data_IF_110505611641
#
_entry.id   IF_110505611641
#
_cell.length_a   1.000
_cell.length_b   1.000
_cell.length_c   1.000
_cell.angle_alpha   90.00
_cell.angle_beta   90.00
_cell.angle_gamma   90.00
#
_symmetry.space_group_name_H-M   'P 1'
#
loop_
_entity.id
_entity.type
_entity.pdbx_description
1 polymer ?
#
# COMPACT_ATOMS: atom_id res chain seq x y z
N UNK A 1 -1.14 3.55 39.69
CA UNK A 1 -0.98 2.70 39.26
C UNK A 1 -1.67 2.25 37.67
N UNK A 2 -3.33 1.63 38.80
CA UNK A 2 -4.09 1.24 37.38
C UNK A 2 -4.06 2.48 36.08
N UNK A 3 -4.10 3.63 36.37
CA UNK A 3 -4.19 4.65 35.24
C UNK A 3 -3.27 5.12 34.57
N UNK A 4 -2.27 4.51 35.40
CA UNK A 4 -1.09 4.48 34.25
C UNK A 4 -0.66 3.27 33.27
N UNK A 5 -0.73 2.09 33.85
CA UNK A 5 -1.73 0.70 32.60
C UNK A 5 -2.13 1.07 31.69
N UNK A 6 -3.53 1.86 32.00
CA UNK A 6 -4.35 1.95 30.80
C UNK A 6 -3.81 3.17 29.87
N UNK A 7 -3.13 4.11 30.47
CA UNK A 7 -2.32 5.70 29.60
C UNK A 7 -1.48 4.81 28.54
N UNK A 8 -0.59 3.78 28.69
CA UNK A 8 0.33 3.40 28.33
C UNK A 8 -0.23 2.49 27.32
N UNK A 9 -1.13 1.50 27.81
CA UNK A 9 -1.87 0.39 27.12
C UNK A 9 -2.58 1.73 25.78
N UNK A 10 -3.78 2.37 25.91
CA UNK A 10 -4.20 3.03 24.95
C UNK A 10 -3.00 3.90 24.36
N UNK A 11 -1.59 5.05 24.65
CA UNK A 11 -0.94 4.75 23.66
C UNK A 11 -0.39 4.45 23.20
N UNK A 12 -0.20 2.89 23.38
CA UNK A 12 0.42 1.84 22.38
C UNK A 12 -0.43 1.66 21.13
N UNK A 13 -1.72 1.53 21.66
CA UNK A 13 -2.88 1.58 20.84
C UNK A 13 -2.83 2.31 19.86
N UNK A 14 -3.34 3.69 20.01
CA UNK A 14 -2.98 4.55 19.37
C UNK A 14 -1.84 5.00 18.31
N UNK A 15 -1.01 4.61 19.03
CA UNK A 15 0.71 4.62 18.07
C UNK A 15 0.38 3.19 16.80
N UNK A 16 0.14 1.95 17.41
CA UNK A 16 -0.26 0.99 16.88
C UNK A 16 -0.99 0.72 15.39
N UNK A 17 -2.32 1.97 15.97
CA UNK A 17 -3.23 2.24 14.22
C UNK A 17 -2.70 3.28 13.68
N UNK A 18 -2.18 4.08 14.13
CA UNK A 18 -1.14 5.00 13.19
C UNK A 18 -0.68 4.65 12.29
N UNK A 19 0.22 3.68 12.62
CA UNK A 19 1.32 3.11 11.94
C UNK A 19 0.29 2.27 10.68
N UNK A 20 -0.90 1.46 11.26
CA UNK A 20 -1.73 0.58 10.29
C UNK A 20 -2.16 1.64 9.86
N UNK A 21 -2.33 3.13 10.09
CA UNK A 21 -3.42 3.68 8.72
C UNK A 21 -2.53 4.67 8.03
N UNK A 22 -1.64 4.51 8.29
CA UNK A 22 -0.34 5.55 7.64
C UNK A 22 0.30 4.60 6.50
N UNK A 23 -0.09 3.60 6.02
CA UNK A 23 -0.30 2.74 4.96
C UNK A 23 -1.73 2.18 4.34
N UNK A 24 -2.06 3.43 3.47
CA UNK A 24 -3.01 3.18 2.97
C UNK A 24 -2.53 2.00 1.74
N UNK A 25 -3.71 1.27 0.90
CA UNK A 25 -3.17 0.55 -0.01
C UNK A 25 -2.16 1.12 -1.15
N UNK A 26 -1.85 2.35 -1.37
CA UNK A 26 -1.16 3.32 -2.00
C UNK A 26 0.03 3.99 -1.87
N UNK A 27 1.12 3.39 -2.18
CA UNK A 27 2.15 4.20 -2.17
C UNK A 27 2.80 5.47 -1.27
N UNK A 28 3.97 5.60 0.19
CA UNK A 28 4.18 6.21 0.68
C UNK A 28 5.09 6.79 -0.59
N UNK A 29 4.99 8.33 -0.38
CA UNK A 29 6.42 9.40 -1.21
C UNK A 29 5.78 9.70 -2.39
N UNK A 30 5.52 11.58 -2.31
CA UNK A 30 5.95 11.75 -3.78
C UNK A 30 7.31 12.06 -3.84
N UNK A 31 8.04 11.06 -4.50
CA UNK A 31 9.43 11.41 -5.20
C UNK A 31 9.63 11.24 -6.65
N UNK A 32 9.15 12.35 -7.64
CA UNK A 32 9.93 12.76 -8.62
C UNK A 32 11.15 12.27 -9.08
N UNK A 33 11.58 10.42 -9.32
CA UNK A 33 12.80 10.15 -9.43
C UNK A 33 12.23 9.22 -10.17
N UNK A 34 12.59 9.38 -11.89
CA UNK A 34 12.31 8.46 -12.97
C UNK A 34 10.96 7.94 -12.83
N UNK A 35 9.57 7.68 -13.10
CA UNK A 35 8.58 7.57 -13.02
C UNK A 35 8.37 6.38 -13.25
N UNK A 36 8.95 5.29 -12.15
CA UNK A 36 8.73 3.61 -11.74
C UNK A 36 7.21 4.19 -11.09
N UNK A 37 6.60 3.42 -12.18
CA UNK A 37 4.99 3.32 -12.11
C UNK A 37 4.64 1.82 -10.79
N UNK A 38 5.35 0.96 -10.93
CA UNK A 38 4.74 0.30 -9.86
C UNK A 38 6.23 -0.41 -9.68
N UNK A 39 6.09 -1.17 -7.71
CA UNK A 39 6.93 -1.99 -7.49
C UNK A 39 6.82 -3.60 -7.59
N UNK A 40 5.15 -3.79 -7.08
CA UNK A 40 4.55 -5.29 -7.13
C UNK A 40 3.56 -4.88 -7.67
N UNK A 41 2.60 -6.02 -7.76
CA UNK A 41 1.17 -5.90 -8.49
C UNK A 41 0.47 -5.05 -7.30
N UNK A 42 0.56 -5.57 -6.33
CA UNK A 42 -0.37 -4.61 -5.02
C UNK A 42 -0.10 -3.06 -5.41
N UNK A 43 0.47 -2.53 -6.14
CA UNK A 43 0.70 -1.07 -6.43
C UNK A 43 -0.59 -0.78 -7.60
N UNK A 44 -0.61 -1.85 -8.41
CA UNK A 44 -1.52 -1.56 -9.30
C UNK A 44 -3.07 -2.35 -8.97
N UNK A 45 -2.98 -2.29 -7.89
CA UNK A 45 -4.92 -2.45 -7.56
C UNK A 45 -5.50 -2.00 -7.70
N UNK A 46 -6.77 -1.88 -8.68
CA UNK A 46 -7.42 -0.84 -9.41
C UNK A 46 -9.07 -1.08 -8.53
N UNK A 47 -9.39 -2.20 -7.50
CA UNK A 47 -10.14 -3.05 -6.73
C UNK A 47 -11.52 -3.12 -7.48
N UNK A 48 -10.74 -3.79 -8.78
CA UNK A 48 -11.98 -4.62 -9.85
C UNK A 48 -11.64 -5.90 -9.28
N UNK A 49 -12.36 -6.57 -8.49
CA UNK A 49 -12.13 -8.12 -8.36
C UNK A 49 -12.60 -8.94 -9.75
N UNK A 50 -12.66 -8.36 -10.80
CA UNK A 50 -13.03 -8.70 -12.08
C UNK A 50 -11.74 -8.59 -12.91
N UNK A 51 -10.19 -8.31 -12.47
CA UNK A 51 -8.98 -7.58 -13.08
C UNK A 51 -7.97 -8.30 -12.42
N UNK A 52 -7.20 -8.89 -13.24
CA UNK A 52 -5.58 -9.28 -12.79
C UNK A 52 -4.81 -8.70 -13.16
N UNK A 53 -4.39 -8.32 -11.61
CA UNK A 53 -3.80 -6.54 -11.53
C UNK A 53 -2.36 -6.76 -11.50
N UNK A 54 -1.33 -6.46 -12.64
CA UNK A 54 0.22 -6.90 -13.23
C UNK A 54 1.07 -5.66 -12.92
N UNK A 55 2.23 -5.61 -12.10
CA UNK A 55 3.32 -4.92 -12.53
C UNK A 55 4.35 -4.91 -13.60
N UNK A 56 4.37 -4.74 -14.28
CA UNK A 56 5.20 -5.38 -15.52
C UNK A 56 6.45 -4.46 -15.08
N UNK A 57 7.89 -4.86 -14.90
CA UNK A 57 9.05 -4.91 -15.37
C UNK A 57 9.34 -3.49 -13.82
N UNK A 58 9.04 -4.47 -12.57
CA UNK A 58 8.93 -3.38 -11.14
C UNK A 58 10.29 -2.93 -10.82
N UNK A 59 9.97 -1.77 -10.42
CA UNK A 59 11.22 -1.01 -9.94
C UNK A 59 11.70 -0.20 -11.36
N UNK A 60 11.83 -0.23 -12.59
CA UNK A 60 12.57 0.21 -13.76
C UNK A 60 11.85 1.57 -14.39
N UNK A 61 12.52 2.28 -14.48
CA UNK A 61 11.96 3.28 -15.73
C UNK A 61 10.62 2.88 -16.42
N UNK A 62 10.86 1.72 -17.06
CA UNK A 62 9.60 1.03 -17.95
C UNK A 62 8.78 0.13 -16.98
N UNK A 63 8.33 0.51 -16.39
CA UNK A 63 7.75 -0.13 -15.19
C UNK A 63 6.15 -0.13 -15.61
N UNK A 64 5.13 -0.70 -15.86
CA UNK A 64 3.90 -0.40 -16.16
C UNK A 64 3.03 -1.04 -15.45
N UNK A 65 1.60 -0.71 -14.72
CA UNK A 65 0.08 -1.48 -14.34
C UNK A 65 -0.34 -1.73 -15.75
N UNK A 66 -0.81 -3.23 -15.30
CA UNK A 66 -1.76 -4.12 -16.67
C UNK A 66 -2.55 -4.48 -15.59
N UNK A 67 -4.24 -4.22 -15.95
CA UNK A 67 -5.10 -4.43 -14.99
C UNK A 67 -5.74 -5.52 -16.47
N UNK A 68 -5.42 -6.77 -16.50
CA UNK A 68 -6.27 -7.63 -17.27
C UNK A 68 -7.78 -8.44 -16.93
N UNK A 69 -8.62 -7.52 -17.79
CA UNK A 69 -10.22 -8.38 -17.26
C UNK A 69 -10.11 -10.08 -17.10
N UNK A 70 -10.35 -10.98 -16.12
CA UNK A 70 -10.72 -12.25 -16.17
C UNK A 70 -11.68 -12.48 -16.88
N UNK A 71 -11.88 -13.30 -18.07
CA UNK A 71 -13.12 -12.87 -19.04
C UNK A 71 -13.26 -14.81 -18.68
N UNK A 72 -14.28 -15.58 -17.99
CA UNK A 72 -14.71 -16.77 -17.38
C UNK A 72 -15.02 -17.32 -18.73
#
# INVERSE_FOLDING_TARGET
MKTMLIVSLLLGIVILMGILIAVGPQGLTGAVVNDVACFEDADCNDNIAATEDICRNPGTEYSLCVNKKIVG
#
